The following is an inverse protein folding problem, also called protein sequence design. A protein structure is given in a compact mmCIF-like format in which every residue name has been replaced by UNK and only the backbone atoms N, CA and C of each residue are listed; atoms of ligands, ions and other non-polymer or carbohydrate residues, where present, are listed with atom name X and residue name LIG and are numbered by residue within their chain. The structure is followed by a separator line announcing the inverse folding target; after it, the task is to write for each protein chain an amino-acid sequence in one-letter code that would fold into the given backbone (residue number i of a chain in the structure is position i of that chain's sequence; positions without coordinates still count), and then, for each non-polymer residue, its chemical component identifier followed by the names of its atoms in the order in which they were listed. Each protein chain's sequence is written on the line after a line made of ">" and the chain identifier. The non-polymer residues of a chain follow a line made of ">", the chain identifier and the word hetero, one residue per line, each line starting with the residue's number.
data_IF_005752291064
#
_entry.id   IF_005752291064
#
_cell.length_a   1.000
_cell.length_b   1.000
_cell.length_c   1.000
_cell.angle_alpha   90.00
_cell.angle_beta   90.00
_cell.angle_gamma   90.00
#
_symmetry.space_group_name_H-M   'P 1'
#
loop_
_entity.id
_entity.type
_entity.pdbx_description
1 polymer ?
#
# COMPACT_ATOMS: atom_id res chain seq x y z
N UNK A 1 91.33 -31.21 -10.81
CA UNK A 1 90.31 -30.97 -9.03
C UNK A 1 89.95 -29.68 -9.36
N UNK A 2 90.31 -28.63 -10.06
CA UNK A 2 89.93 -27.10 -10.49
C UNK A 2 88.80 -27.42 -11.67
N UNK A 3 88.43 -28.25 -12.94
CA UNK A 3 87.85 -27.79 -14.15
C UNK A 3 86.43 -28.68 -13.35
N UNK A 4 86.65 -29.63 -12.45
CA UNK A 4 85.17 -30.41 -12.02
C UNK A 4 84.40 -29.05 -11.19
N UNK A 5 85.11 -28.18 -10.28
CA UNK A 5 84.53 -27.44 -9.29
C UNK A 5 83.79 -26.12 -9.89
N UNK A 6 84.44 -25.65 -11.27
CA UNK A 6 83.88 -24.99 -12.04
C UNK A 6 82.95 -25.18 -12.62
N UNK A 7 82.77 -26.77 -13.25
CA UNK A 7 81.35 -27.12 -13.95
C UNK A 7 80.07 -27.55 -12.61
N UNK A 8 80.53 -27.79 -11.20
CA UNK A 8 79.76 -27.67 -10.10
C UNK A 8 78.89 -26.42 -10.01
N UNK A 9 79.78 -25.78 -10.12
CA UNK A 9 79.01 -24.02 -9.96
C UNK A 9 78.60 -23.33 -11.15
N UNK A 10 78.94 -24.15 -12.24
CA UNK A 10 78.39 -23.58 -13.53
C UNK A 10 76.83 -24.16 -13.48
N UNK A 11 76.49 -25.84 -13.24
CA UNK A 11 75.19 -26.27 -12.96
C UNK A 11 74.32 -25.81 -11.80
N UNK A 12 75.18 -25.36 -10.81
CA UNK A 12 74.33 -24.78 -9.53
C UNK A 12 73.93 -23.67 -9.53
N UNK A 13 74.26 -22.61 -10.73
CA UNK A 13 74.09 -21.33 -11.34
C UNK A 13 73.05 -21.40 -12.66
N UNK A 14 73.01 -22.38 -13.46
CA UNK A 14 72.25 -22.70 -14.52
C UNK A 14 70.88 -23.31 -13.53
N UNK A 15 70.87 -24.06 -12.96
CA UNK A 15 69.96 -24.83 -12.11
C UNK A 15 69.12 -23.84 -11.05
N UNK A 16 70.15 -22.39 -10.69
CA UNK A 16 69.08 -21.30 -10.14
C UNK A 16 68.65 -20.57 -10.72
N UNK A 17 69.29 -19.95 -11.93
CA UNK A 17 68.35 -19.17 -12.85
C UNK A 17 67.08 -19.81 -13.36
N UNK A 18 67.26 -21.29 -13.98
CA UNK A 18 66.36 -22.04 -14.49
C UNK A 18 64.95 -21.85 -13.42
N UNK A 19 65.14 -22.36 -11.88
CA UNK A 19 64.25 -22.18 -10.85
C UNK A 19 63.72 -20.85 -10.73
N UNK A 20 64.07 -19.87 -10.71
CA UNK A 20 63.99 -18.42 -11.22
C UNK A 20 63.14 -18.24 -12.35
N UNK A 21 63.38 -18.56 -13.21
CA UNK A 21 62.20 -18.30 -14.19
C UNK A 21 61.34 -19.12 -14.38
N UNK A 22 60.99 -20.40 -13.74
CA UNK A 22 60.13 -21.35 -13.32
C UNK A 22 59.25 -20.07 -12.50
N UNK A 23 60.10 -19.56 -11.21
CA UNK A 23 59.20 -18.82 -10.36
C UNK A 23 58.51 -17.66 -10.58
N UNK A 24 59.32 -16.89 -11.94
CA UNK A 24 58.79 -15.91 -12.64
C UNK A 24 57.52 -15.87 -13.30
N UNK A 25 57.65 -17.39 -13.82
CA UNK A 25 56.51 -17.89 -14.74
C UNK A 25 55.28 -18.12 -13.96
N UNK A 26 55.12 -18.89 -12.87
CA UNK A 26 54.22 -19.48 -11.69
C UNK A 26 53.01 -17.80 -11.53
N UNK A 27 54.39 -16.47 -11.44
CA UNK A 27 53.71 -16.00 -10.61
C UNK A 27 53.65 -14.78 -12.42
N UNK A 28 54.02 -14.84 -12.89
CA UNK A 28 52.93 -14.37 -14.30
C UNK A 28 51.55 -14.68 -15.00
N UNK A 29 51.46 -16.31 -15.06
CA UNK A 29 50.29 -17.54 -14.93
C UNK A 29 49.10 -16.83 -13.78
N UNK A 30 49.49 -16.87 -12.83
CA UNK A 30 48.52 -16.24 -11.58
C UNK A 30 48.13 -14.97 -11.48
N UNK A 31 48.74 -13.98 -12.72
CA UNK A 31 48.59 -12.75 -12.75
C UNK A 31 47.51 -12.23 -14.16
N UNK A 32 47.33 -13.91 -14.57
CA UNK A 32 46.66 -13.88 -16.04
C UNK A 32 47.36 -13.06 -16.96
N UNK A 33 48.87 -12.84 -16.91
CA UNK A 33 49.60 -12.47 -18.54
C UNK A 33 49.47 -12.84 -19.59
N UNK A 34 49.13 -14.28 -19.76
CA UNK A 34 49.33 -15.03 -20.58
C UNK A 34 47.68 -15.53 -20.98
N UNK A 35 46.52 -15.33 -20.35
CA UNK A 35 45.30 -15.85 -20.75
C UNK A 35 44.87 -14.82 -21.72
N UNK A 36 44.01 -14.95 -23.04
CA UNK A 36 43.48 -14.77 -23.63
C UNK A 36 42.30 -13.55 -23.09
N UNK A 37 42.09 -12.39 -23.45
CA UNK A 37 41.67 -11.26 -22.67
C UNK A 37 41.26 -10.49 -24.04
N UNK A 38 40.06 -9.99 -23.34
CA UNK A 38 39.73 -8.95 -24.25
C UNK A 38 38.64 -7.84 -23.66
N UNK A 39 38.92 -6.62 -24.50
CA UNK A 39 38.61 -5.44 -23.76
C UNK A 39 37.45 -4.55 -23.87
N UNK A 40 36.04 -4.48 -22.72
CA UNK A 40 35.04 -3.72 -22.50
C UNK A 40 35.02 -2.40 -22.17
N UNK A 41 34.22 -1.58 -22.41
CA UNK A 41 34.58 -0.16 -21.65
C UNK A 41 33.11 0.01 -20.85
N UNK A 42 33.39 0.40 -19.87
CA UNK A 42 32.08 0.93 -18.82
C UNK A 42 32.23 2.23 -18.91
N UNK A 43 31.38 3.17 -18.77
CA UNK A 43 31.30 4.67 -18.48
C UNK A 43 30.67 5.00 -17.16
N UNK A 44 31.08 5.62 -16.17
CA UNK A 44 30.51 5.77 -14.96
C UNK A 44 30.40 7.80 -14.67
N UNK A 45 29.10 8.19 -14.05
CA UNK A 45 29.96 9.01 -13.63
C UNK A 45 30.45 9.94 -12.43
N UNK A 46 30.68 8.79 -11.68
CA UNK A 46 31.15 9.09 -10.51
C UNK A 46 32.48 7.76 -10.20
N UNK A 47 33.44 7.84 -9.89
CA UNK A 47 34.65 6.88 -9.29
C UNK A 47 34.46 6.63 -7.89
N UNK A 48 33.60 5.69 -7.28
CA UNK A 48 33.58 5.38 -5.79
C UNK A 48 34.68 5.06 -5.12
N UNK A 49 35.94 5.65 -5.28
CA UNK A 49 37.47 5.18 -4.96
C UNK A 49 37.60 3.81 -5.69
N UNK A 50 37.16 3.45 -7.01
CA UNK A 50 37.82 2.05 -8.25
C UNK A 50 39.35 3.26 -8.45
N UNK A 51 40.25 1.74 -8.48
CA UNK A 51 41.89 2.07 -8.90
C UNK A 51 41.82 1.09 -9.98
N UNK A 52 42.99 1.45 -10.55
CA UNK A 52 43.43 0.50 -11.57
C UNK A 52 44.24 -0.70 -11.38
N UNK A 53 43.88 -1.90 -12.05
CA UNK A 53 43.97 -3.24 -10.83
C UNK A 53 42.72 -3.47 -10.60
N UNK A 54 41.87 -2.85 -9.74
CA UNK A 54 40.75 -3.42 -9.35
C UNK A 54 40.17 -5.02 -10.27
N UNK A 55 39.44 -5.70 -9.01
CA UNK A 55 39.25 -6.17 -9.82
C UNK A 55 37.84 -6.53 -10.56
N UNK A 56 37.64 -7.25 -11.75
CA UNK A 56 36.42 -7.56 -12.36
C UNK A 56 35.76 -8.64 -12.39
N UNK A 57 34.67 -8.94 -11.78
CA UNK A 57 34.33 -9.90 -11.42
C UNK A 57 32.37 -10.01 -12.77
N UNK A 58 32.59 -11.20 -13.14
CA UNK A 58 30.73 -11.56 -14.14
C UNK A 58 30.47 -12.72 -13.13
N UNK A 59 28.97 -12.53 -13.51
CA UNK A 59 28.06 -13.22 -12.81
C UNK A 59 28.69 -14.01 -11.47
N UNK A 60 29.71 -13.15 -10.69
CA UNK A 60 30.00 -13.37 -9.61
C UNK A 60 31.23 -14.42 -9.21
N UNK A 61 31.86 -14.52 -11.13
CA UNK A 61 33.31 -14.99 -10.67
C UNK A 61 34.54 -13.72 -10.51
N UNK A 62 35.56 -14.55 -10.69
CA UNK A 62 36.95 -13.70 -10.50
C UNK A 62 36.97 -13.25 -12.66
N UNK A 63 36.66 -12.06 -12.91
CA UNK A 63 36.93 -12.47 -14.36
C UNK A 63 37.91 -11.67 -15.08
N UNK A 64 38.12 -10.69 -14.44
CA UNK A 64 39.74 -9.84 -14.75
C UNK A 64 39.90 -8.53 -14.11
N UNK A 65 40.61 -7.71 -14.61
CA UNK A 65 41.19 -6.08 -13.98
C UNK A 65 40.45 -4.87 -13.86
N UNK A 66 40.59 -3.69 -13.95
CA UNK A 66 40.23 -2.55 -14.73
C UNK A 66 41.76 -2.05 -15.40
N UNK A 67 42.05 -2.21 -16.08
CA UNK A 67 43.00 -1.63 -16.91
C UNK A 67 43.42 -0.22 -16.87
N UNK A 68 42.07 0.32 -17.08
CA UNK A 68 42.40 2.17 -17.34
C UNK A 68 40.98 2.66 -16.87
N UNK A 69 41.07 3.95 -16.51
CA UNK A 69 40.44 4.88 -15.98
C UNK A 69 41.02 5.95 -16.32
N UNK A 70 40.07 6.39 -17.96
CA UNK A 70 40.10 7.86 -18.34
C UNK A 70 39.31 8.57 -18.04
N UNK A 71 39.53 9.42 -17.46
CA UNK A 71 39.01 11.24 -16.48
C UNK A 71 38.69 12.38 -17.92
N UNK A 72 37.19 12.42 -17.43
CA UNK A 72 36.40 13.29 -18.26
C UNK A 72 36.83 14.64 -19.21
N UNK A 73 36.79 15.33 -19.72
CA UNK A 73 37.64 16.57 -20.33
C UNK A 73 37.22 17.50 -19.52
N UNK A 74 36.00 17.29 -18.62
CA UNK A 74 34.81 18.63 -18.39
C UNK A 74 33.79 18.03 -17.36
N UNK A 75 33.70 18.54 -16.49
CA UNK A 75 32.80 18.29 -14.78
C UNK A 75 31.55 17.18 -15.41
N UNK A 76 31.29 17.74 -16.35
CA UNK A 76 29.68 16.82 -16.48
C UNK A 76 30.18 15.65 -17.57
N UNK A 77 31.24 15.35 -17.56
CA UNK A 77 31.55 13.95 -18.31
C UNK A 77 31.73 12.91 -17.89
N UNK A 78 31.64 11.55 -17.93
CA UNK A 78 31.63 10.45 -17.19
C UNK A 78 32.93 9.67 -17.82
N UNK A 79 33.83 9.18 -16.56
CA UNK A 79 34.66 8.97 -16.62
C UNK A 79 34.87 7.19 -17.26
N UNK A 80 35.54 6.89 -18.48
CA UNK A 80 35.20 6.17 -18.93
C UNK A 80 36.29 4.76 -18.29
N UNK A 81 35.78 3.63 -18.52
CA UNK A 81 36.81 2.46 -17.73
C UNK A 81 37.07 1.41 -18.83
N UNK A 82 38.02 1.02 -18.76
CA UNK A 82 38.59 0.10 -20.05
C UNK A 82 38.89 -1.39 -18.76
N UNK A 83 38.21 -1.88 -19.01
CA UNK A 83 37.96 -4.18 -18.29
C UNK A 83 38.71 -4.28 -19.03
N UNK A 84 39.91 -5.17 -18.57
CA UNK A 84 40.56 -6.54 -19.05
C UNK A 84 39.63 -7.72 -18.76
N UNK A 85 39.01 -8.46 -19.66
CA UNK A 85 38.26 -9.49 -19.03
C UNK A 85 38.65 -11.05 -19.64
N UNK A 86 38.66 -11.93 -18.91
CA UNK A 86 39.28 -13.25 -19.33
C UNK A 86 38.39 -13.60 -20.89
N UNK A 87 38.78 -13.96 -22.12
CA UNK A 87 37.90 -14.29 -23.17
C UNK A 87 36.88 -15.57 -22.97
N UNK A 88 37.15 -16.53 -22.45
CA UNK A 88 36.26 -17.88 -21.49
C UNK A 88 35.16 -17.48 -21.25
N UNK A 89 34.77 -15.81 -20.62
CA UNK A 89 33.57 -15.68 -20.06
C UNK A 89 33.11 -14.64 -20.74
N UNK A 90 33.35 -14.07 -21.77
CA UNK A 90 32.95 -13.19 -23.06
C UNK A 90 31.69 -13.45 -23.43
N UNK A 91 31.38 -14.70 -24.01
CA UNK A 91 29.82 -15.48 -23.81
C UNK A 91 28.99 -14.80 -22.73
N UNK A 92 29.36 -14.21 -21.65
CA UNK A 92 28.44 -13.79 -20.93
C UNK A 92 27.86 -12.88 -20.87
N UNK A 93 29.23 -11.69 -21.40
CA UNK A 93 28.94 -9.95 -21.27
C UNK A 93 28.67 -9.91 -22.83
N UNK A 94 27.29 -9.08 -23.11
CA UNK A 94 26.57 -8.36 -24.43
C UNK A 94 26.58 -7.15 -23.94
N UNK A 95 25.57 -6.53 -25.34
CA UNK A 95 25.56 -4.81 -25.37
C UNK A 95 24.67 -4.36 -23.82
N UNK A 96 23.83 -5.09 -23.45
CA UNK A 96 22.76 -4.88 -22.38
C UNK A 96 23.39 -5.32 -21.00
N UNK A 97 24.53 -6.18 -21.00
CA UNK A 97 25.51 -6.14 -19.85
C UNK A 97 25.11 -4.94 -18.84
N UNK A 98 25.13 -5.30 -17.65
CA UNK A 98 25.53 -3.89 -16.67
C UNK A 98 26.46 -3.71 -15.77
N UNK A 99 27.52 -2.85 -15.87
CA UNK A 99 28.83 -2.84 -14.95
C UNK A 99 28.47 -2.36 -14.19
N UNK A 100 28.42 -2.49 -12.68
CA UNK A 100 28.29 -1.65 -11.72
C UNK A 100 29.52 -1.66 -10.49
N UNK A 101 29.74 -0.55 -9.75
CA UNK A 101 30.79 -0.33 -8.94
C UNK A 101 30.45 -0.82 -7.43
N UNK A 102 31.06 -2.42 -7.26
CA UNK A 102 30.25 -2.77 -5.60
C UNK A 102 32.18 -2.49 -5.01
N UNK A 103 31.41 -3.02 -3.51
CA UNK A 103 32.36 -3.13 -2.21
C UNK A 103 32.44 -4.76 -2.03
N UNK A 104 33.61 -5.44 -1.43
CA UNK A 104 33.67 -6.67 -1.06
C UNK A 104 33.36 -5.99 0.40
N UNK A 105 31.86 -6.36 0.92
CA UNK A 105 31.49 -6.29 1.85
C UNK A 105 31.16 -4.90 2.47
N UNK A 106 31.10 -4.43 3.62
CA UNK A 106 30.60 -3.17 4.28
C UNK A 106 32.04 -2.23 4.02
N UNK A 107 33.45 -2.44 4.07
CA UNK A 107 34.72 -1.41 4.14
C UNK A 107 35.49 -2.29 2.96
N UNK A 108 35.16 -3.08 2.26
CA UNK A 108 36.23 -3.58 1.80
C UNK A 108 36.76 -2.60 0.10
N UNK A 109 37.56 -3.25 -0.75
CA UNK A 109 38.34 -2.61 -1.64
C UNK A 109 36.92 -2.61 -2.82
N UNK A 110 37.05 -1.83 -3.94
CA UNK A 110 35.89 -1.51 -5.06
C UNK A 110 36.46 -2.85 -6.22
N UNK A 111 35.35 -3.21 -6.38
CA UNK A 111 35.74 -4.01 -7.91
C UNK A 111 34.55 -3.58 -8.77
N UNK A 112 34.59 -4.24 -10.02
CA UNK A 112 33.51 -3.71 -10.99
C UNK A 112 32.72 -5.36 -11.44
N UNK A 113 31.69 -5.26 -10.81
CA UNK A 113 30.52 -6.22 -10.93
C UNK A 113 30.11 -6.25 -12.41
N UNK A 114 30.04 -6.96 -13.25
CA UNK A 114 29.43 -7.21 -14.86
C UNK A 114 28.13 -8.17 -14.45
N UNK A 115 26.89 -7.58 -14.60
CA UNK A 115 25.77 -8.73 -14.55
C UNK A 115 25.94 -8.92 -16.12
N UNK A 116 25.14 -10.71 -16.05
CA UNK A 116 24.99 -11.09 -17.46
C UNK A 116 24.18 -10.70 -18.26
N UNK A 117 24.31 -10.24 -19.64
CA UNK A 117 23.22 -10.19 -20.14
C UNK A 117 22.14 -10.88 -20.76
N UNK A 118 21.22 -10.35 -21.74
CA UNK A 118 20.35 -11.53 -21.87
C UNK A 118 20.65 -12.03 -23.29
N UNK A 119 20.08 -13.50 -23.38
CA UNK A 119 20.37 -14.67 -24.47
C UNK A 119 20.23 -13.72 -25.83
N UNK A 120 18.75 -12.72 -25.93
CA UNK A 120 18.57 -11.97 -27.09
C UNK A 120 19.40 -11.36 -27.29
N UNK A 121 20.38 -10.64 -26.60
CA UNK A 121 21.64 -9.86 -27.11
C UNK A 121 22.82 -9.97 -27.68
N UNK A 122 23.39 -9.74 -28.74
CA UNK A 122 24.63 -9.92 -29.47
C UNK A 122 25.73 -9.21 -28.37
N UNK A 123 26.43 -10.41 -28.71
CA UNK A 123 27.77 -10.33 -27.46
C UNK A 123 28.69 -8.82 -27.84
N UNK A 124 29.17 -8.29 -26.99
CA UNK A 124 29.87 -7.45 -26.94
C UNK A 124 31.01 -7.28 -27.43
N UNK A 125 31.55 -6.46 -28.70
CA UNK A 125 32.38 -6.34 -29.30
C UNK A 125 33.76 -5.94 -28.86
N UNK A 126 35.00 -6.22 -29.21
CA UNK A 126 36.53 -6.09 -28.41
C UNK A 126 35.97 -4.74 -28.40
N UNK A 127 37.04 -3.69 -27.53
CA UNK A 127 36.61 -2.59 -27.09
C UNK A 127 35.20 -1.51 -26.97
N UNK A 128 33.86 -2.89 -27.22
CA UNK A 128 32.61 -2.58 -26.87
C UNK A 128 31.80 -1.73 -25.65
N UNK A 129 31.23 -0.76 -25.38
CA UNK A 129 30.57 -0.44 -24.44
C UNK A 129 29.89 -0.99 -23.75
N UNK A 130 29.68 -1.17 -22.69
CA UNK A 130 28.80 -1.78 -21.82
C UNK A 130 27.61 -0.91 -21.09
N UNK A 131 26.30 -1.20 -20.43
CA UNK A 131 25.82 -0.47 -19.72
C UNK A 131 26.52 -0.04 -18.53
N UNK A 132 26.11 0.91 -17.35
CA UNK A 132 26.63 1.28 -16.24
C UNK A 132 25.88 1.27 -15.23
N UNK A 133 25.86 1.13 -13.90
CA UNK A 133 24.95 1.51 -12.91
C UNK A 133 25.82 2.73 -11.82
N UNK A 134 25.48 3.76 -11.77
CA UNK A 134 26.28 4.74 -10.42
C UNK A 134 26.15 3.90 -9.17
N UNK A 135 27.60 3.68 -8.41
CA UNK A 135 27.61 3.16 -7.29
C UNK A 135 26.72 3.81 -6.15
N UNK A 136 26.24 2.75 -5.53
CA UNK A 136 25.27 3.65 -3.99
C UNK A 136 26.07 3.60 -2.95
N UNK A 137 26.22 4.64 -2.16
CA UNK A 137 26.82 4.69 -1.18
C UNK A 137 25.81 4.71 0.18
N UNK A 138 26.83 4.49 1.55
CA UNK A 138 26.01 4.11 3.20
C UNK A 138 25.55 5.62 3.25
N UNK A 139 26.99 6.61 2.56
CA UNK A 139 26.95 7.99 2.96
C UNK A 139 25.82 8.31 2.26
N UNK A 140 24.70 8.64 1.15
CA UNK A 140 23.83 8.59 0.12
C UNK A 140 22.58 8.04 0.98
N UNK A 141 22.51 6.89 1.64
CA UNK A 141 21.84 6.43 2.59
C UNK A 141 21.55 7.33 4.11
N UNK A 142 22.52 8.02 4.67
CA UNK A 142 22.63 8.34 6.06
C UNK A 142 22.22 10.27 5.54
N UNK A 143 22.46 10.62 4.02
CA UNK A 143 21.82 11.75 4.17
C UNK A 143 20.15 11.54 3.90
N UNK A 144 20.05 10.96 3.16
CA UNK A 144 18.17 10.48 3.07
C UNK A 144 17.70 10.37 4.33
N UNK A 145 18.10 9.94 5.08
CA UNK A 145 17.87 9.11 6.25
C UNK A 145 17.50 10.53 7.30
N UNK A 146 18.53 11.36 7.07
CA UNK A 146 18.54 13.15 7.55
C UNK A 146 17.52 13.66 7.07
N UNK A 147 17.44 14.16 5.79
CA UNK A 147 16.17 14.35 5.53
C UNK A 147 14.73 13.17 5.76
N UNK A 148 14.68 12.68 6.06
CA UNK A 148 13.92 11.92 6.20
C UNK A 148 13.16 12.27 7.75
N UNK A 149 14.45 12.11 8.56
CA UNK A 149 13.94 12.73 9.92
C UNK A 149 14.05 14.64 9.92
N UNK A 150 14.45 15.37 9.07
CA UNK A 150 14.01 17.01 8.94
C UNK A 150 12.54 16.26 8.57
N UNK A 151 11.91 16.09 7.61
CA UNK A 151 10.60 16.19 7.26
C UNK A 151 9.60 15.37 8.44
N UNK A 152 9.89 14.86 9.04
CA UNK A 152 8.72 13.99 10.34
C UNK A 152 9.40 15.17 11.12
N UNK A 153 10.35 15.89 11.17
CA UNK A 153 9.81 17.01 12.15
C UNK A 153 9.30 18.52 11.87
N UNK A 154 9.32 18.90 10.60
CA UNK A 154 8.30 19.60 9.94
C UNK A 154 7.16 19.12 10.12
N UNK A 155 6.85 17.83 9.88
CA UNK A 155 5.49 17.43 10.25
C UNK A 155 4.91 17.43 11.65
N UNK A 156 5.98 17.01 12.55
CA UNK A 156 5.16 17.46 13.60
C UNK A 156 5.28 18.91 14.30
N UNK A 157 5.99 20.08 14.09
CA UNK A 157 5.73 21.38 14.08
C UNK A 157 4.36 21.68 13.35
N UNK A 158 3.76 21.27 12.41
CA UNK A 158 2.87 21.63 11.89
C UNK A 158 1.64 21.08 12.26
N UNK A 159 2.09 19.88 12.81
CA UNK A 159 0.58 18.83 13.78
C UNK A 159 0.12 19.90 15.17
N UNK A 160 1.62 20.29 15.58
CA UNK A 160 1.40 20.92 16.86
C UNK A 160 0.49 22.23 16.49
N UNK A 161 0.92 22.99 15.39
CA UNK A 161 0.12 24.21 15.06
C UNK A 161 -0.99 24.01 14.94
N UNK A 162 -1.94 23.31 13.88
CA UNK A 162 -2.88 22.82 13.64
C UNK A 162 -3.58 22.24 14.77
N UNK A 163 -3.15 22.00 15.78
CA UNK A 163 -3.59 21.34 17.23
C UNK A 163 -4.12 22.70 18.39
N UNK A 164 -2.92 23.57 18.30
CA UNK A 164 -2.94 24.70 19.08
C UNK A 164 -4.05 25.62 18.16
N UNK A 165 -4.58 25.90 16.83
CA UNK A 165 -5.54 26.30 16.16
C UNK A 165 -6.73 25.45 17.04
N UNK A 166 -7.34 24.31 16.67
CA UNK A 166 -8.26 23.81 16.49
C UNK A 166 -8.30 24.06 18.06
N UNK A 167 -7.95 24.26 19.12
CA UNK A 167 -8.08 23.91 20.76
C UNK A 167 -8.33 25.94 20.77
N UNK A 168 -8.00 26.29 19.98
CA UNK A 168 -8.43 27.40 20.24
C UNK A 168 -10.09 28.29 19.31
N UNK A 169 -10.11 27.26 18.51
CA UNK A 169 -11.42 27.28 18.19
C UNK A 169 -12.57 26.58 19.14
N UNK A 170 -11.95 25.78 19.34
CA UNK A 170 -12.75 24.75 20.94
C UNK A 170 -12.89 26.44 21.99
N UNK A 171 -12.07 26.57 22.15
CA UNK A 171 -12.04 27.56 23.16
C UNK A 171 -13.21 28.98 23.23
N UNK A 172 -13.03 29.43 21.96
CA UNK A 172 -14.14 30.29 21.48
C UNK A 172 -15.32 29.99 21.35
N UNK A 173 -15.91 28.73 20.76
CA UNK A 173 -17.27 27.68 20.78
C UNK A 173 -17.95 27.54 22.10
N UNK A 174 -16.53 27.32 23.05
CA UNK A 174 -17.25 27.21 24.31
C UNK A 174 -17.99 28.69 25.07
N UNK A 175 -17.07 29.95 24.51
CA UNK A 175 -17.44 31.31 25.22
C UNK A 175 -19.11 31.48 24.21
N UNK A 176 -19.38 31.33 23.39
CA UNK A 176 -20.27 31.14 22.40
C UNK A 176 -21.45 30.63 23.10
N UNK A 177 -21.29 29.63 23.52
CA UNK A 177 -22.25 28.25 24.08
C UNK A 177 -22.86 28.91 25.67
N UNK A 178 -21.59 29.66 26.22
CA UNK A 178 -21.68 29.99 27.24
C UNK A 178 -22.57 31.61 26.87
N UNK A 179 -22.50 32.43 26.13
CA UNK A 179 -23.60 33.37 25.98
C UNK A 179 -24.58 33.09 25.71
N UNK A 180 -24.86 31.74 24.76
CA UNK A 180 -26.23 31.45 24.27
C UNK A 180 -26.99 31.27 25.92
N UNK A 181 -26.51 30.37 26.47
CA UNK A 181 -27.08 30.18 27.78
C UNK A 181 -27.14 31.29 28.59
N UNK A 182 -26.62 32.07 28.80
CA UNK A 182 -27.16 33.76 29.60
C UNK A 182 -28.33 34.54 28.47
N UNK A 183 -28.09 34.35 27.27
CA UNK A 183 -29.52 34.98 26.35
C UNK A 183 -31.02 34.35 26.30
N UNK A 184 -31.03 33.17 26.66
CA UNK A 184 -31.87 32.13 27.30
C UNK A 184 -32.19 32.59 28.29
N UNK A 185 -31.28 32.56 30.10
CA UNK A 185 -31.79 33.25 30.66
C UNK A 185 -33.15 34.48 30.79
N UNK A 186 -32.68 35.23 29.94
CA UNK A 186 -33.11 37.20 29.23
C UNK A 186 -34.54 36.60 28.85
N UNK A 187 -34.79 35.60 28.21
CA UNK A 187 -35.93 35.15 27.02
C UNK A 187 -36.85 34.68 27.92
N UNK A 188 -36.68 33.77 29.19
CA UNK A 188 -37.33 33.07 30.21
C UNK A 188 -38.29 34.61 30.75
N UNK A 189 -37.49 35.08 31.42
CA UNK A 189 -38.37 36.49 31.88
C UNK A 189 -39.25 37.18 31.35
N UNK A 190 -38.87 37.03 29.90
CA UNK A 190 -39.99 38.08 28.72
C UNK A 190 -40.89 36.93 28.57
N UNK A 191 -41.21 35.71 28.90
CA UNK A 191 -42.15 34.76 28.79
C UNK A 191 -43.16 34.95 30.18
N UNK A 192 -42.57 34.71 31.31
CA UNK A 192 -42.98 34.90 32.78
C UNK A 192 -43.76 35.86 32.96
N UNK A 193 -43.25 37.34 32.63
CA UNK A 193 -44.31 38.47 32.37
C UNK A 193 -45.36 38.57 30.91
N UNK A 194 -45.19 37.96 30.23
CA UNK A 194 -46.36 37.40 29.13
C UNK A 194 -48.02 36.41 29.75
N UNK A 195 -47.31 35.94 31.09
CA UNK A 195 -48.37 34.87 31.38
C UNK A 195 -49.52 35.78 32.46
N UNK A 196 -49.10 36.51 32.91
CA UNK A 196 -49.75 37.66 33.53
C UNK A 196 -51.36 38.60 32.82
N UNK A 197 -50.42 38.81 31.97
CA UNK A 197 -51.41 39.73 30.48
C UNK A 197 -52.31 38.79 30.19
N UNK A 198 -52.01 37.06 29.54
CA UNK A 198 -52.75 36.30 29.55
C UNK A 198 -53.50 35.92 29.95
N UNK A 199 -53.34 35.99 31.25
CA UNK A 199 -54.87 35.43 32.35
C UNK A 199 -55.96 36.81 32.42
N UNK A 200 -55.11 37.77 32.35
CA UNK A 200 -56.16 39.19 32.53
C UNK A 200 -57.07 39.06 31.23
N UNK A 201 -56.64 38.92 29.95
CA UNK A 201 -56.83 38.68 28.71
C UNK A 201 -57.80 37.62 28.70
N UNK A 202 -57.92 36.29 29.12
CA UNK A 202 -58.64 35.47 28.54
C UNK A 202 -60.01 35.63 30.14
N UNK A 203 -59.69 36.23 31.23
CA UNK A 203 -60.90 36.83 32.20
C UNK A 203 -61.98 37.24 31.24
N UNK A 204 -61.09 38.96 30.75
CA UNK A 204 -62.12 39.47 29.73
C UNK A 204 -62.69 38.79 28.52
N UNK A 205 -62.14 37.99 27.92
CA UNK A 205 -62.68 37.00 26.41
C UNK A 205 -63.65 36.15 27.36
N UNK A 206 -63.63 35.43 28.67
CA UNK A 206 -64.60 34.30 28.82
C UNK A 206 -65.99 35.28 28.99
N UNK A 207 -65.54 36.77 29.79
CA UNK A 207 -66.67 36.90 30.40
C UNK A 207 -67.75 37.89 28.73
N UNK A 208 -67.04 38.22 27.82
CA UNK A 208 -67.74 38.35 26.57
C UNK A 208 -68.23 36.93 25.69
N UNK A 209 -67.26 35.53 25.70
CA UNK A 209 -68.14 34.72 25.63
C UNK A 209 -69.32 34.12 26.08
N UNK A 210 -69.68 34.61 27.49
CA UNK A 210 -70.82 34.29 28.14
C UNK A 210 -71.55 34.99 27.98
N UNK A 211 -71.76 36.15 27.75
CA UNK A 211 -73.18 37.14 26.62
C UNK A 211 -72.99 37.45 25.49
N UNK A 212 -72.39 36.01 24.72
CA UNK A 212 -73.15 36.04 23.32
C UNK A 212 -72.84 37.20 22.59
N UNK A 213 -71.76 37.94 22.83
CA UNK A 213 -71.29 38.58 22.13
C UNK A 213 -70.16 38.53 21.14
N UNK A 214 -70.09 38.46 19.93
CA UNK A 214 -68.71 38.51 18.74
C UNK A 214 -68.83 36.76 18.18
N UNK A 215 -68.03 36.57 17.19
CA UNK A 215 -68.10 35.58 16.45
C UNK A 215 -68.14 33.92 16.99
N UNK A 216 -67.46 33.86 18.39
CA UNK A 216 -67.61 33.32 19.25
C UNK A 216 -69.05 32.65 19.64
N UNK A 217 -69.32 33.29 20.23
CA UNK A 217 -71.40 33.15 20.65
C UNK A 217 -71.93 32.92 19.16
N UNK A 218 -71.48 32.95 18.07
CA UNK A 218 -72.27 32.32 17.00
C UNK A 218 -71.59 31.13 16.63
N UNK A 219 -70.52 30.66 16.99
CA UNK A 219 -69.81 29.06 16.67
C UNK A 219 -70.30 27.93 17.48
N UNK A 220 -70.29 28.56 19.05
CA UNK A 220 -70.96 27.76 19.82
C UNK A 220 -72.23 26.55 19.16
N UNK A 221 -72.68 27.33 19.00
CA UNK A 221 -74.29 26.74 18.47
C UNK A 221 -73.93 25.54 16.90
N UNK A 222 -72.81 25.25 16.88
CA UNK A 222 -72.11 24.84 15.65
C UNK A 222 -71.67 23.10 16.05
N UNK A 223 -72.56 21.89 15.85
CA UNK A 223 -72.77 20.46 16.13
C UNK A 223 -71.08 20.14 15.36
N UNK A 224 -70.82 20.83 14.06
CA UNK A 224 -69.79 20.07 13.86
C UNK A 224 -68.14 20.32 14.26
N UNK A 225 -68.10 21.56 15.67
CA UNK A 225 -66.78 21.70 15.73
C UNK A 225 -66.77 21.08 17.34
N UNK A 226 -67.80 20.81 17.72
CA UNK A 226 -67.57 19.68 19.00
C UNK A 226 -67.33 18.87 19.12
N UNK A 227 -67.27 18.04 17.78
CA UNK A 227 -66.81 16.54 17.48
C UNK A 227 -64.75 16.92 16.98
N UNK A 228 -64.63 18.16 16.32
CA UNK A 228 -63.50 18.56 16.09
C UNK A 228 -62.60 19.25 17.39
N UNK A 229 -63.00 19.91 18.28
CA UNK A 229 -62.53 20.08 19.67
C UNK A 229 -62.23 18.79 20.66
N UNK A 230 -63.33 17.98 20.85
CA UNK A 230 -63.09 16.71 21.00
C UNK A 230 -61.80 16.13 21.00
N UNK A 231 -61.86 16.05 19.49
CA UNK A 231 -60.48 15.15 18.97
C UNK A 231 -58.82 15.96 19.25
N UNK A 232 -58.96 17.31 19.35
CA UNK A 232 -57.78 18.37 20.10
C UNK A 232 -57.46 18.29 21.18
N UNK A 233 -58.56 18.03 21.93
CA UNK A 233 -58.26 18.00 23.47
C UNK A 233 -57.70 16.56 23.88
N UNK A 234 -58.03 15.17 23.23
CA UNK A 234 -57.40 14.02 23.10
C UNK A 234 -56.21 14.08 22.97
N UNK A 235 -55.83 14.95 21.38
CA UNK A 235 -54.30 15.45 20.90
C UNK A 235 -53.14 15.68 21.54
N UNK A 236 -54.20 16.84 22.65
CA UNK A 236 -53.16 17.48 23.94
C UNK A 236 -52.73 16.68 25.01
N UNK A 237 -54.04 16.10 25.12
CA UNK A 237 -53.79 14.96 26.46
C UNK A 237 -52.68 13.79 26.21
N UNK A 238 -52.85 13.39 24.97
CA UNK A 238 -51.84 12.65 24.53
C UNK A 238 -50.59 13.04 25.09
N UNK A 239 -50.30 14.15 24.02
CA UNK A 239 -49.01 15.79 23.75
C UNK A 239 -48.37 15.70 25.45
N UNK A 240 -49.55 15.79 26.39
CA UNK A 240 -48.87 16.18 28.07
C UNK A 240 -48.47 15.11 28.37
N UNK A 241 -48.87 13.73 27.73
CA UNK A 241 -48.60 12.33 28.31
C UNK A 241 -47.16 11.96 28.18
N UNK A 242 -46.77 12.19 26.85
CA UNK A 242 -45.57 12.47 26.26
C UNK A 242 -44.47 13.31 26.19
N UNK A 243 -44.79 14.59 27.16
CA UNK A 243 -44.05 15.42 27.39
C UNK A 243 -43.69 15.11 28.97
N UNK A 244 -44.73 14.41 29.61
CA UNK A 244 -44.51 13.68 31.08
C UNK A 244 -43.49 12.78 31.10
N UNK A 245 -43.21 11.66 30.41
CA UNK A 245 -42.68 10.68 30.10
C UNK A 245 -41.32 10.65 29.68
N UNK A 246 -40.95 11.87 28.42
CA UNK A 246 -39.83 12.63 28.32
C UNK A 246 -39.42 13.23 29.36
N UNK A 247 -39.90 14.03 29.83
CA UNK A 247 -39.39 14.87 31.54
C UNK A 247 -38.70 13.92 32.43
N UNK A 248 -39.58 12.50 32.67
CA UNK A 248 -39.21 11.47 33.50
C UNK A 248 -37.70 10.99 32.93
N UNK A 249 -37.52 10.55 31.45
CA UNK A 249 -36.61 10.12 30.89
C UNK A 249 -35.80 11.10 30.86
N UNK A 250 -35.53 12.01 30.80
CA UNK A 250 -34.15 13.38 30.72
C UNK A 250 -34.53 13.16 32.19
N UNK A 251 -34.90 12.92 33.13
CA UNK A 251 -34.51 12.75 34.43
C UNK A 251 -33.94 11.54 35.15
N UNK A 252 -34.06 10.62 34.55
CA UNK A 252 -33.81 9.27 34.58
C UNK A 252 -31.82 9.15 34.41
N UNK A 253 -31.81 10.02 32.62
CA UNK A 253 -30.47 10.15 31.90
C UNK A 253 -29.65 10.64 32.89
N UNK A 254 -30.24 12.17 33.51
CA UNK A 254 -29.06 12.93 34.13
C UNK A 254 -29.05 12.45 35.55
N UNK A 255 -30.10 11.33 36.08
CA UNK A 255 -29.90 10.24 37.54
C UNK A 255 -28.83 9.58 36.84
N UNK A 256 -28.75 8.96 35.90
CA UNK A 256 -27.86 8.27 35.35
C UNK A 256 -26.14 8.61 35.58
N UNK A 257 -26.17 9.94 34.93
CA UNK A 257 -24.98 10.56 34.84
C UNK A 257 -24.32 11.42 36.49
N UNK A 258 -25.45 11.14 36.86
CA UNK A 258 -25.09 11.67 38.51
C UNK A 258 -24.84 10.65 39.32
N UNK A 259 -25.15 9.05 39.09
CA UNK A 259 -24.78 8.36 40.01
C UNK A 259 -23.18 8.45 40.37
N UNK A 260 -22.50 8.27 41.47
CA UNK A 260 -21.12 8.17 41.96
C UNK A 260 -20.62 6.34 41.44
N UNK A 261 -20.00 6.30 39.77
CA UNK A 261 -19.17 5.11 39.64
C UNK A 261 -19.41 5.04 38.18
N UNK A 262 -19.44 5.99 37.54
CA UNK A 262 -19.10 6.33 36.04
C UNK A 262 -18.01 6.58 35.42
N UNK A 263 -16.70 6.91 35.68
CA UNK A 263 -15.73 7.21 34.82
C UNK A 263 -15.62 5.86 33.96
N UNK A 264 -15.23 5.67 33.27
CA UNK A 264 -15.07 5.01 32.05
C UNK A 264 -15.43 4.44 31.13
N UNK A 265 -16.78 4.96 30.53
CA UNK A 265 -17.41 4.51 29.19
C UNK A 265 -17.41 5.82 28.07
N UNK A 266 -17.32 6.61 28.38
CA UNK A 266 -17.56 8.27 27.63
C UNK A 266 -15.98 8.08 26.98
N UNK A 267 -14.51 7.94 27.86
CA UNK A 267 -13.49 8.07 27.25
C UNK A 267 -13.40 6.81 25.84
N UNK A 268 -13.32 6.03 25.91
CA UNK A 268 -14.06 4.36 25.12
C UNK A 268 -14.52 5.05 23.91
N UNK A 269 -15.35 5.48 23.64
CA UNK A 269 -15.88 6.04 22.63
C UNK A 269 -15.73 7.08 22.04
N UNK A 270 -14.85 8.11 22.76
CA UNK A 270 -14.55 8.90 21.91
C UNK A 270 -12.60 8.64 21.59
N UNK A 271 -12.27 7.55 22.45
CA UNK A 271 -10.92 7.03 22.13
C UNK A 271 -11.11 6.04 20.57
N UNK A 272 -12.12 5.56 20.73
CA UNK A 272 -13.05 4.56 19.85
C UNK A 272 -12.77 5.69 18.50
N UNK A 273 -13.99 6.65 18.64
CA UNK A 273 -14.06 7.65 17.41
C UNK A 273 -12.65 8.04 16.86
N UNK A 274 -12.03 8.83 17.58
CA UNK A 274 -10.80 9.09 17.55
C UNK A 274 -9.64 8.34 16.72
N UNK A 275 -10.00 6.76 17.30
CA UNK A 275 -9.33 5.86 16.63
C UNK A 275 -9.81 5.71 14.77
N UNK A 276 -10.96 6.28 14.89
CA UNK A 276 -11.83 5.64 13.91
C UNK A 276 -11.64 6.76 12.60
N UNK A 277 -11.70 8.08 13.32
CA UNK A 277 -10.74 9.54 12.57
C UNK A 277 -9.31 9.31 12.21
N UNK A 278 -9.04 8.89 13.04
CA UNK A 278 -7.52 8.42 12.42
C UNK A 278 -6.99 7.10 11.79
N UNK A 279 -8.23 6.25 11.43
CA UNK A 279 -7.86 5.72 10.49
C UNK A 279 -8.39 5.53 9.16
N UNK A 280 -9.60 6.64 9.50
CA UNK A 280 -9.88 7.33 8.09
C UNK A 280 -8.99 8.29 7.42
N UNK A 281 -8.16 9.32 8.10
CA UNK A 281 -6.89 9.79 8.18
C UNK A 281 -6.08 9.05 7.18
N UNK A 282 -5.40 8.26 7.88
CA UNK A 282 -4.66 7.25 7.27
C UNK A 282 -5.11 6.52 6.09
N UNK A 283 -6.25 6.19 6.46
CA UNK A 283 -7.31 5.59 4.78
C UNK A 283 -6.96 7.01 3.68
N UNK A 284 -7.05 7.80 4.30
CA UNK A 284 -6.78 8.87 3.04
C UNK A 284 -5.12 9.12 2.79
N UNK A 285 -4.72 9.29 3.69
CA UNK A 285 -3.04 9.56 3.08
C UNK A 285 -2.75 7.89 2.49
N UNK A 286 -3.02 6.65 2.97
CA UNK A 286 -3.51 5.50 1.73
C UNK A 286 -3.91 5.81 0.69
N UNK A 287 -5.10 6.94 0.43
CA UNK A 287 -5.76 7.12 -0.99
C UNK A 287 -4.94 7.83 -1.65
N UNK A 288 -3.78 9.07 -0.93
CA UNK A 288 -2.92 9.81 -1.32
C UNK A 288 -1.84 9.37 -2.16
N UNK A 289 -1.49 8.75 -1.06
CA UNK A 289 0.24 7.94 -1.74
C UNK A 289 -0.55 6.68 -3.17
N UNK A 290 -1.87 6.40 -3.13
CA UNK A 290 -2.31 5.69 -3.89
C UNK A 290 -2.09 6.87 -5.49
N UNK A 291 -3.03 8.28 -5.18
CA UNK A 291 -2.79 9.16 -6.00
C UNK A 291 -1.80 9.15 -6.77
N UNK A 292 -0.68 8.51 -5.96
CA UNK A 292 1.10 9.06 -6.46
C UNK A 292 1.56 8.00 -7.18
N UNK A 293 1.34 6.62 -7.07
CA UNK A 293 1.51 5.55 -7.84
C UNK A 293 0.80 4.97 -9.31
N UNK A 294 -0.31 6.31 -9.14
CA UNK A 294 -1.08 6.15 -10.26
C UNK A 294 -0.52 7.35 -11.14
N UNK A 295 0.40 8.25 -10.94
CA UNK A 295 0.91 8.88 -11.42
C UNK A 295 1.92 8.27 -12.36
N UNK A 296 1.28 8.51 -13.87
CA UNK A 296 1.76 7.78 -15.09
C UNK A 296 3.39 8.28 -14.80
N UNK A 297 3.60 9.10 -15.17
CA UNK A 297 5.64 9.73 -14.58
C UNK A 297 6.40 8.09 -13.18
N UNK A 298 5.18 7.82 -12.09
CA UNK A 298 5.79 6.92 -11.12
C UNK A 298 5.07 5.48 -11.39
N UNK A 299 4.61 5.37 -12.31
CA UNK A 299 4.50 4.01 -12.48
C UNK A 299 5.17 2.92 -13.00
N UNK A 300 6.01 3.36 -13.38
CA UNK A 300 7.29 2.75 -14.46
C UNK A 300 8.81 2.51 -13.44
N UNK A 301 8.73 3.45 -12.20
CA UNK A 301 9.29 3.85 -11.04
C UNK A 301 8.91 2.31 -9.92
N UNK A 302 7.59 1.90 -10.05
CA UNK A 302 7.16 1.59 -8.79
C UNK A 302 7.00 0.31 -9.41
N UNK A 303 6.34 -0.43 -10.99
CA UNK A 303 6.22 -1.89 -11.77
C UNK A 303 7.60 -2.08 -11.44
N UNK A 304 9.09 -1.68 -11.79
CA UNK A 304 10.27 -2.25 -11.58
C UNK A 304 10.80 -2.86 -10.61
N UNK A 305 9.68 -2.92 -8.94
CA UNK A 305 10.60 -2.67 -7.47
C UNK A 305 9.30 -3.66 -6.81
N UNK A 306 8.44 -3.95 -8.00
CA UNK A 306 7.78 -4.83 -7.44
C UNK A 306 6.18 -4.78 -7.09
N UNK A 307 6.52 -3.44 -6.77
CA UNK A 307 4.64 -3.26 -6.13
C UNK A 307 4.07 -2.73 -7.59
N UNK A 308 2.82 -3.74 -7.54
CA UNK A 308 1.94 -3.54 -8.83
C UNK A 308 0.63 -2.89 -7.98
N UNK A 309 0.53 -1.44 -8.12
CA UNK A 309 -1.43 -1.23 -7.85
C UNK A 309 -2.41 -2.12 -8.32
N UNK A 310 -2.29 -3.44 -8.12
CA UNK A 310 -3.49 -4.40 -8.30
C UNK A 310 -4.76 -3.65 -8.09
N UNK A 311 -5.08 -2.96 -7.04
CA UNK A 311 -5.93 -2.44 -6.53
C UNK A 311 -6.72 -1.29 -7.28
N UNK A 312 -5.82 -0.93 -8.41
CA UNK A 312 -6.47 0.20 -9.75
C UNK A 312 -6.59 -0.25 -10.90
N UNK A 313 -6.32 -1.36 -11.39
CA UNK A 313 -6.60 -2.19 -12.16
C UNK A 313 -8.26 -2.49 -12.08
N UNK A 314 -8.77 -1.72 -13.21
CA UNK A 314 -10.16 -2.15 -13.21
C UNK A 314 -10.77 -3.27 -13.66
N UNK A 315 -12.07 -3.78 -13.53
CA UNK A 315 -12.49 -5.31 -13.97
C UNK A 315 -12.58 -5.08 -15.33
N UNK A 316 -12.71 -4.32 -15.87
CA UNK A 316 -12.46 -3.98 -17.25
C UNK A 316 -11.18 -4.50 -18.22
N UNK A 317 -10.19 -3.56 -17.89
CA UNK A 317 -8.41 -4.06 -17.82
C UNK A 317 -7.88 -4.63 -17.30
N UNK A 318 -8.61 -5.71 -16.47
CA UNK A 318 -8.25 -7.04 -15.83
C UNK A 318 -8.60 -7.74 -16.91
N UNK A 319 -9.43 -8.36 -17.51
CA UNK A 319 -10.58 -8.72 -18.78
C UNK A 319 -9.53 -8.60 -19.80
N UNK A 320 -9.01 -7.26 -20.04
CA UNK A 320 -8.25 -6.73 -21.03
C UNK A 320 -6.83 -7.71 -21.04
N UNK A 321 -6.69 -8.31 -20.44
CA UNK A 321 -5.70 -8.47 -19.93
C UNK A 321 -4.25 -7.99 -19.22
N UNK A 322 -4.59 -7.07 -18.50
CA UNK A 322 -3.65 -6.21 -17.81
C UNK A 322 -2.47 -7.00 -17.19
N UNK A 323 -2.73 -7.77 -16.87
CA UNK A 323 -1.88 -8.72 -15.82
C UNK A 323 -1.17 -9.91 -16.46
N UNK A 324 -1.47 -10.25 -17.61
CA UNK A 324 -1.40 -10.84 -18.51
C UNK A 324 -0.29 -10.45 -19.97
N UNK A 325 0.26 -9.20 -19.29
CA UNK A 325 0.76 -8.43 -20.15
C UNK A 325 2.89 -8.51 -20.24
N UNK A 326 3.39 -8.72 -20.88
CA UNK A 326 4.88 -8.62 -20.93
C UNK A 326 5.18 -10.02 -20.94
N UNK A 327 4.28 -11.32 -21.47
CA UNK A 327 4.72 -13.12 -21.50
C UNK A 327 4.25 -13.25 -20.02
N UNK A 328 3.78 -12.99 -19.25
CA UNK A 328 2.58 -13.48 -18.72
C UNK A 328 1.35 -14.78 -18.96
N UNK A 329 1.43 -15.83 -18.43
CA UNK A 329 -0.04 -16.21 -18.04
C UNK A 329 -0.44 -16.39 -16.90
N UNK A 330 -1.97 -16.50 -17.12
CA UNK A 330 -3.14 -16.65 -16.25
C UNK A 330 -2.70 -18.02 -15.92
N UNK A 331 -2.24 -18.82 -14.81
CA UNK A 331 -2.93 -20.51 -13.85
C UNK A 331 -3.76 -20.01 -13.20
N UNK A 332 -4.69 -20.75 -13.38
CA UNK A 332 -6.38 -20.59 -13.01
C UNK A 332 -6.76 -21.96 -12.42
N UNK A 333 -7.43 -21.52 -11.36
CA UNK A 333 -8.14 -23.10 -10.58
C UNK A 333 -9.55 -22.05 -10.31
N UNK A 334 -10.55 -22.31 -10.67
CA UNK A 334 -11.93 -22.56 -10.30
C UNK A 334 -12.85 -23.34 -9.09
N UNK A 335 -13.19 -22.48 -8.34
CA UNK A 335 -13.88 -23.64 -7.22
C UNK A 335 -15.74 -22.53 -6.99
N UNK A 336 -16.13 -23.53 -7.08
CA UNK A 336 -17.80 -23.38 -6.79
C UNK A 336 -18.53 -22.73 -5.34
N UNK A 337 -19.28 -21.87 -5.52
CA UNK A 337 -19.86 -21.74 -4.55
C UNK A 337 -20.57 -22.53 -3.64
N UNK A 338 -21.14 -23.14 -3.93
CA UNK A 338 -22.01 -24.13 -2.97
C UNK A 338 -20.75 -25.51 -2.46
N UNK A 339 -19.90 -25.19 -2.75
CA UNK A 339 -18.52 -25.83 -2.09
C UNK A 339 -17.56 -25.15 -1.34
N UNK A 340 -17.89 -23.98 -1.37
CA UNK A 340 -17.03 -23.27 -0.87
C UNK A 340 -17.89 -22.10 0.55
N UNK A 341 -18.49 -21.61 0.42
CA UNK A 341 -19.23 -20.97 1.49
C UNK A 341 -20.95 -21.47 1.92
N UNK A 342 -20.87 -21.40 3.23
CA UNK A 342 -22.40 -21.87 3.58
C UNK A 342 -23.29 -20.17 4.34
N UNK A 343 -24.32 -20.02 4.04
CA UNK A 343 -25.15 -18.82 5.00
C UNK A 343 -25.11 -18.67 6.14
N UNK A 344 -25.05 -17.73 6.23
CA UNK A 344 -25.65 -17.14 8.22
C UNK A 344 -26.46 -17.22 8.33
N UNK A 345 -26.88 -16.91 9.65
CA UNK A 345 -28.38 -16.87 9.90
C UNK A 345 -28.81 -15.38 9.77
N UNK A 346 -28.47 -14.49 8.91
CA UNK A 346 -28.44 -13.15 8.63
C UNK A 346 -28.52 -13.50 6.81
N UNK A 347 -28.55 -14.42 6.55
CA UNK A 347 -28.55 -14.58 4.66
C UNK A 347 -26.88 -14.00 4.13
N UNK A 348 -25.85 -13.55 5.08
CA UNK A 348 -24.68 -13.74 4.66
C UNK A 348 -23.85 -14.85 4.50
N UNK A 349 -23.22 -14.76 2.91
CA UNK A 349 -22.09 -16.13 2.86
C UNK A 349 -20.73 -16.33 3.43
N UNK A 350 -20.52 -17.25 4.21
CA UNK A 350 -18.92 -17.56 5.04
C UNK A 350 -18.22 -18.55 4.98
N UNK A 351 -16.96 -18.35 4.73
CA UNK A 351 -16.02 -19.78 4.40
C UNK A 351 -16.99 -21.14 5.29
N UNK A 352 -17.44 -22.13 4.67
CA UNK A 352 -17.56 -23.34 5.67
C UNK A 352 -16.14 -24.38 5.34
N UNK A 353 -15.92 -25.04 6.45
CA UNK A 353 -14.68 -25.41 7.01
C UNK A 353 -14.44 -26.81 6.25
N UNK A 354 -15.24 -27.20 4.96
CA UNK A 354 -15.19 -27.93 3.26
C UNK A 354 -14.76 -26.81 2.61
N UNK A 355 -14.82 -25.74 2.76
CA UNK A 355 -14.31 -24.93 1.63
C UNK A 355 -13.14 -24.40 1.63
N UNK A 356 -12.88 -24.07 3.13
CA UNK A 356 -11.12 -23.91 3.37
C UNK A 356 -10.58 -24.99 2.83
N UNK A 357 -10.75 -26.01 3.33
CA UNK A 357 -9.72 -26.96 2.72
C UNK A 357 -10.05 -27.55 2.01
N UNK A 358 -10.47 -26.65 0.93
CA UNK A 358 -10.64 -26.80 -0.54
C UNK A 358 -10.07 -25.91 -1.23
N UNK A 359 -9.54 -24.57 -0.28
CA UNK A 359 -8.70 -23.33 -0.89
C UNK A 359 -7.13 -23.95 -0.11
N UNK A 360 -7.32 -24.72 0.79
CA UNK A 360 -5.85 -25.26 1.18
C UNK A 360 -5.42 -26.37 0.10
N UNK A 361 -5.97 -26.95 -0.75
CA UNK A 361 -5.80 -27.68 -1.60
C UNK A 361 -5.47 -27.22 -2.86
N UNK A 362 -6.50 -25.89 -3.18
CA UNK A 362 -6.31 -25.75 -4.33
C UNK A 362 -4.92 -24.64 -4.77
N UNK A 363 -4.51 -23.93 -3.47
CA UNK A 363 -3.15 -23.21 -3.15
C UNK A 363 -1.93 -23.72 -3.30
N UNK A 364 -2.11 -25.53 -3.17
CA UNK A 364 -0.93 -25.97 -3.02
C UNK A 364 -0.24 -25.92 -4.37
N UNK A 365 -0.94 -26.47 -5.48
CA UNK A 365 -0.52 -26.03 -6.99
C UNK A 365 -0.05 -24.80 -7.20
N UNK A 366 -0.12 -23.71 -6.08
CA UNK A 366 0.24 -22.58 -7.08
C UNK A 366 1.60 -21.59 -5.37
N UNK A 367 1.96 -22.62 -4.61
CA UNK A 367 2.99 -22.31 -3.73
C UNK A 367 4.35 -22.23 -3.85
N UNK A 368 4.58 -22.73 -5.29
CA UNK A 368 5.90 -22.25 -5.74
C UNK A 368 6.05 -21.38 -6.74
N UNK A 369 4.78 -20.53 -6.89
CA UNK A 369 4.89 -19.37 -8.01
C UNK A 369 4.30 -17.88 -7.04
N UNK A 370 3.88 -18.15 -5.97
CA UNK A 370 2.63 -17.48 -5.24
C UNK A 370 3.43 -16.15 -4.90
N UNK A 371 5.00 -16.35 -4.49
CA UNK A 371 5.83 -15.48 -3.73
C UNK A 371 6.45 -14.28 -4.54
N UNK A 372 6.35 -14.29 -5.95
CA UNK A 372 6.90 -12.86 -6.71
C UNK A 372 5.91 -12.69 -7.28
N UNK A 373 4.76 -13.48 -7.93
CA UNK A 373 3.66 -13.27 -8.62
C UNK A 373 2.46 -12.67 -8.56
N UNK A 374 1.11 -11.86 -9.14
CA UNK A 374 0.41 -11.10 -8.82
C UNK A 374 -0.66 -12.53 -8.94
N UNK A 375 -1.08 -12.57 -7.26
CA UNK A 375 -2.41 -13.30 -7.47
C UNK A 375 -3.61 -12.82 -7.24
N UNK A 376 -4.36 -13.05 -8.14
CA UNK A 376 -5.79 -12.80 -8.58
C UNK A 376 -6.73 -13.40 -7.75
N UNK A 377 -7.62 -12.62 -6.59
CA UNK A 377 -8.81 -13.85 -6.08
C UNK A 377 -10.12 -12.78 -6.59
N UNK A 378 -10.64 -13.63 -7.74
CA UNK A 378 -11.37 -13.55 -8.64
C UNK A 378 -13.00 -14.00 -8.13
N UNK A 379 -13.96 -13.10 -7.41
CA UNK A 379 -15.33 -13.52 -7.28
C UNK A 379 -15.98 -13.01 -8.40
N UNK A 380 -17.59 -14.03 -8.32
CA UNK A 380 -18.12 -14.75 -9.42
C UNK A 380 -19.62 -14.54 -8.60
N UNK A 381 -20.59 -14.32 -9.22
CA UNK A 381 -22.27 -14.43 -8.75
C UNK A 381 -22.80 -14.18 -10.08
N UNK A 382 -24.39 -14.63 -10.02
CA UNK A 382 -25.25 -14.78 -10.95
C UNK A 382 -26.49 -14.76 -10.66
N UNK A 383 -26.54 -13.68 -9.54
CA UNK A 383 -27.83 -13.02 -9.28
C UNK A 383 -28.62 -12.05 -10.49
N UNK A 384 -29.56 -11.64 -10.30
CA UNK A 384 -30.85 -11.23 -11.06
C UNK A 384 -29.97 -9.91 -11.48
N UNK A 385 -30.00 -8.99 -10.33
CA UNK A 385 -29.54 -7.65 -10.76
C UNK A 385 -27.93 -7.53 -10.76
N UNK A 386 -27.78 -6.40 -11.49
CA UNK A 386 -25.74 -6.03 -11.29
C UNK A 386 -25.43 -5.54 -10.17
N UNK A 387 -26.14 -5.01 -9.18
CA UNK A 387 -25.78 -4.49 -8.00
C UNK A 387 -25.75 -5.64 -7.24
N UNK A 388 -26.37 -6.49 -7.21
CA UNK A 388 -26.47 -8.02 -5.91
C UNK A 388 -25.20 -8.86 -6.41
N UNK A 389 -25.10 -8.83 -7.97
CA UNK A 389 -23.75 -9.13 -8.48
C UNK A 389 -22.32 -9.01 -8.10
N UNK A 390 -22.40 -7.60 -8.11
CA UNK A 390 -21.23 -6.53 -7.87
C UNK A 390 -20.64 -6.97 -6.27
N UNK A 391 -22.00 -6.95 -5.50
CA UNK A 391 -21.77 -6.83 -3.49
C UNK A 391 -21.35 -7.82 -3.76
N UNK A 392 -22.27 -9.22 -3.94
CA UNK A 392 -21.74 -10.41 -3.86
C UNK A 392 -20.67 -11.57 -4.16
N UNK A 393 -19.92 -11.00 -5.21
CA UNK A 393 -18.42 -11.15 -6.46
C UNK A 393 -17.60 -10.33 -5.25
N UNK A 394 -17.80 -9.05 -5.15
CA UNK A 394 -16.86 -8.15 -3.69
C UNK A 394 -16.78 -9.06 -2.40
N UNK A 395 -17.66 -9.53 -1.96
CA UNK A 395 -17.97 -9.91 -0.73
C UNK A 395 -16.98 -11.28 -0.95
N UNK A 396 -17.51 -12.21 -1.71
CA UNK A 396 -16.77 -13.70 -1.79
C UNK A 396 -15.33 -13.76 -2.20
N UNK A 397 -14.69 -12.59 -3.18
CA UNK A 397 -13.36 -12.45 -3.07
C UNK A 397 -12.54 -12.00 -2.37
N UNK A 398 -13.53 -10.95 -1.07
CA UNK A 398 -12.63 -10.56 -0.13
C UNK A 398 -12.62 -11.56 1.05
N UNK A 399 -13.50 -12.81 0.89
CA UNK A 399 -13.63 -13.70 2.08
C UNK A 399 -12.60 -14.70 1.89
N UNK A 400 -11.98 -14.62 0.33
CA UNK A 400 -11.16 -15.62 -0.08
C UNK A 400 -10.02 -15.40 0.48
N UNK A 401 -9.63 -13.91 -0.19
CA UNK A 401 -8.31 -13.39 -0.41
C UNK A 401 -8.27 -13.52 1.39
N UNK A 402 -8.82 -13.01 2.40
CA UNK A 402 -8.49 -12.89 4.00
C UNK A 402 -8.24 -14.01 4.42
N UNK A 403 -8.70 -15.09 4.13
CA UNK A 403 -8.22 -16.02 4.48
C UNK A 403 -7.33 -16.67 4.19
N UNK A 404 -6.99 -16.56 2.89
CA UNK A 404 -5.08 -17.12 1.97
C UNK A 404 -4.54 -16.66 2.45
N UNK A 405 -4.23 -14.50 2.71
CA UNK A 405 -3.47 -14.12 3.00
C UNK A 405 -3.15 -14.23 4.65
N UNK A 406 -3.98 -14.56 5.91
CA UNK A 406 -3.94 -15.19 6.46
C UNK A 406 -3.58 -16.51 6.96
N UNK A 407 -3.56 -17.41 6.40
CA UNK A 407 -3.29 -18.61 6.33
C UNK A 407 -1.77 -18.81 5.82
N UNK A 408 -1.66 -18.43 4.50
CA UNK A 408 -0.21 -18.81 4.10
C UNK A 408 0.55 -17.51 3.96
N UNK A 409 0.23 -16.72 4.66
CA UNK A 409 1.34 -15.34 5.39
C UNK A 409 1.56 -14.81 4.21
N UNK A 410 0.41 -14.61 3.02
CA UNK A 410 1.05 -14.02 1.48
C UNK A 410 1.08 -12.70 2.26
N UNK A 411 2.48 -11.76 1.40
CA UNK A 411 2.51 -10.63 0.90
C UNK A 411 0.71 -9.47 0.69
N UNK A 412 0.27 -9.17 1.08
CA UNK A 412 -1.04 -8.47 0.72
C UNK A 412 -0.56 -7.43 -1.06
N UNK A 413 0.44 -7.15 -0.54
CA UNK A 413 1.01 -6.29 -2.00
C UNK A 413 0.77 -7.00 -3.41
N UNK A 414 1.08 -8.84 -3.28
CA UNK A 414 0.68 -9.24 -4.41
C UNK A 414 -0.30 -10.10 -4.42
N UNK A 415 -1.63 -9.61 -3.40
CA UNK A 415 -2.47 -10.40 -3.57
C UNK A 415 -4.07 -9.46 -3.55
N UNK A 416 -4.58 -9.87 -4.63
CA UNK A 416 -6.07 -8.67 -5.10
C UNK A 416 -7.25 -9.45 -4.61
N UNK A 417 -8.38 -8.82 -4.97
CA UNK A 417 -9.22 -8.95 -5.52
C UNK A 417 -9.86 -8.48 -6.51
N UNK A 418 -11.00 -9.01 -7.50
CA UNK A 418 -11.80 -8.77 -8.41
C UNK A 418 -13.13 -9.03 -8.65
N UNK A 419 -13.74 -8.54 -8.87
CA UNK A 419 -15.28 -8.26 -8.66
C UNK A 419 -15.88 -8.51 -9.68
N UNK A 420 -16.24 -9.85 -10.44
CA UNK A 420 -16.25 -10.50 -11.91
C UNK A 420 -17.53 -10.06 -11.92
N UNK A 421 -18.82 -10.25 -11.13
CA UNK A 421 -19.81 -10.36 -11.39
C UNK A 421 -20.01 -11.66 -12.13
N UNK A 422 -21.12 -11.77 -13.10
CA UNK A 422 -21.23 -13.18 -13.48
C UNK A 422 -20.56 -13.62 -15.15
N UNK A 423 -20.30 -13.13 -15.61
CA UNK A 423 -19.28 -12.98 -16.55
C UNK A 423 -17.69 -13.82 -16.01
N UNK A 424 -17.36 -15.00 -16.94
CA UNK A 424 -16.30 -15.90 -16.42
C UNK A 424 -15.65 -16.62 -17.70
N UNK A 425 -15.02 -15.56 -18.91
CA UNK A 425 -14.53 -16.58 -19.91
C UNK A 425 -13.34 -18.05 -19.74
N UNK A 426 -13.58 -18.79 -20.06
CA UNK A 426 -12.76 -20.04 -19.48
C UNK A 426 -12.94 -20.99 -18.23
N UNK A 427 -14.49 -20.80 -17.81
CA UNK A 427 -15.33 -21.17 -16.84
C UNK A 427 -15.31 -22.67 -16.85
N UNK A 428 -15.58 -23.64 -16.30
CA UNK A 428 -15.93 -25.31 -16.29
C UNK A 428 -17.64 -25.08 -16.89
N UNK A 429 -18.42 -23.69 -16.95
CA UNK A 429 -19.70 -23.76 -17.04
C UNK A 429 -19.94 -22.96 -18.65
N UNK A 430 -18.03 -22.68 -18.96
CA UNK A 430 -18.14 -21.91 -20.70
C UNK A 430 -17.80 -19.95 -20.23
N UNK A 431 -18.74 -19.24 -20.07
CA UNK A 431 -18.99 -17.98 -20.23
C UNK A 431 -19.56 -17.20 -18.66
N UNK A 432 -20.03 -18.10 -18.09
CA UNK A 432 -20.73 -17.80 -16.62
C UNK A 432 -20.22 -18.30 -15.22
N UNK A 433 -19.75 -17.89 -14.08
CA UNK A 433 -19.57 -18.75 -13.32
C UNK A 433 -20.37 -18.45 -11.52
N UNK A 434 -20.11 -19.23 -10.91
CA UNK A 434 -20.68 -19.02 -9.26
C UNK A 434 -19.76 -19.39 -8.43
N UNK A 435 -18.96 -18.70 -7.65
CA UNK A 435 -17.89 -18.85 -7.24
C UNK A 435 -16.80 -18.24 -7.04
N UNK A 436 -15.53 -18.84 -7.41
CA UNK A 436 -14.01 -17.78 -7.40
C UNK A 436 -13.33 -18.68 -8.32
N UNK A 437 -12.51 -17.67 -8.76
CA UNK A 437 -11.38 -17.98 -9.75
C UNK A 437 -10.23 -17.75 -9.04
N UNK A 438 -9.41 -18.29 -8.81
CA UNK A 438 -7.63 -18.32 -8.21
C UNK A 438 -6.83 -17.73 -8.84
N UNK A 439 -6.05 -16.89 -9.53
CA UNK A 439 -5.41 -16.94 -10.53
C UNK A 439 -4.12 -16.54 -10.44
N UNK A 440 -2.90 -16.73 -10.81
CA UNK A 440 -1.07 -16.51 -10.81
C UNK A 440 -1.07 -15.87 -11.74
N UNK A 441 -0.21 -14.90 -12.23
CA UNK A 441 0.24 -14.63 -13.29
C UNK A 441 1.24 -14.86 -13.34
N UNK A 442 1.92 -15.90 -13.78
CA UNK A 442 3.53 -16.24 -13.91
C UNK A 442 3.78 -16.28 -15.24
N UNK A 443 5.42 -15.84 -15.41
CA UNK A 443 6.02 -15.54 -16.60
C UNK A 443 6.30 -16.93 -17.24
N UNK A 444 5.82 -17.08 -18.84
CA UNK A 444 5.99 -18.01 -19.27
C UNK A 444 6.89 -18.42 -20.13
N UNK A 445 8.21 -17.94 -19.26
CA UNK A 445 9.58 -18.23 -18.99
C UNK A 445 9.61 -20.06 -17.77
N UNK A 446 8.50 -19.48 -17.15
CA UNK A 446 8.98 -20.07 -15.57
C UNK A 446 7.21 -21.24 -15.17
N UNK A 447 6.90 -21.35 -16.88
CA UNK A 447 5.71 -22.68 -17.20
C UNK A 447 6.27 -23.47 -17.83
#
# INVERSE_FOLDING_TARGET
>A
MASKRLAVVGAFVIGGVLLFAVGLFFIGDRRMLFADTLHVYAEFGQIAALTNGAKVRVAGMDAGEVNEILVPAGPSGRFRVRLRVRSDLHPLIRVDSVASIQSDGLVGNKFIQIQTGSDSAPQVEEFGTIRSREPFDIADVMEMMTDTIQMVNAMLVDVKAGLNEALTALSATTQDALALIQDVGGRVDTILVSTDRIAVDLTAMVHDVRQGRGTLGKLMTDEALYGSVKTIVADAEQAIAHLRDAGLQARNALADLRGEGGQMKGMTSDAQQTLQSARVAMSNLAVATEALKSNFLLRGFFARRGFFDLDEITVAQYREGALATRGRKALRIWVAADHLFERDAKGGERLSAGGMARLDSAMSQFLEYIERNPFVVEGYAQEVTADERYLISTARAALVRDYLVGKFKLDPSYVTTMPMGARAEESPTGNTWDGIGLAVFVPTAAL
#
